data_IF_907781567630
#
_entry.id   IF_907781567630
#
_cell.length_a   1.000
_cell.length_b   1.000
_cell.length_c   1.000
_cell.angle_alpha   90.00
_cell.angle_beta   90.00
_cell.angle_gamma   90.00
#
_symmetry.space_group_name_H-M   'P 1'
#
loop_
_entity.id
_entity.type
_entity.pdbx_description
1 polymer ?
#
# COMPACT_ATOMS: atom_id res chain seq x y z
N UNK A 1 -2.41 10.28 26.98
CA UNK A 1 -2.30 10.31 25.57
C UNK A 1 -3.63 10.04 24.94
N UNK A 2 -4.44 9.36 25.12
CA UNK A 2 -5.95 9.10 24.88
C UNK A 2 -6.58 10.54 24.43
N UNK A 3 -6.80 11.72 25.02
CA UNK A 3 -7.41 12.68 24.60
C UNK A 3 -6.73 13.77 23.45
N UNK A 4 -5.58 13.26 23.16
CA UNK A 4 -5.65 13.94 21.91
C UNK A 4 -6.26 13.35 20.43
N UNK A 5 -6.47 14.57 19.67
CA UNK A 5 -7.17 14.20 18.21
C UNK A 5 -6.48 14.57 17.22
N UNK A 6 -5.90 14.12 16.38
CA UNK A 6 -5.38 14.01 15.43
C UNK A 6 -5.89 14.31 14.09
N UNK A 7 -5.51 16.06 13.16
CA UNK A 7 -6.28 15.76 12.45
C UNK A 7 -5.29 15.34 11.13
N UNK A 8 -5.36 14.51 10.10
CA UNK A 8 -5.00 14.38 8.68
C UNK A 8 -5.64 15.11 7.76
N UNK A 9 -4.87 15.64 6.94
CA UNK A 9 -5.15 16.47 5.56
C UNK A 9 -4.78 15.44 4.46
N UNK A 10 -5.68 15.17 3.72
CA UNK A 10 -5.45 14.30 2.69
C UNK A 10 -5.65 12.71 3.09
N UNK A 11 -6.67 12.39 2.23
CA UNK A 11 -6.88 11.05 2.23
C UNK A 11 -6.05 9.94 1.22
N UNK A 12 -4.91 10.26 0.58
CA UNK A 12 -4.47 9.58 -0.17
C UNK A 12 -3.84 8.56 0.75
N UNK A 13 -2.89 7.08 0.16
CA UNK A 13 -2.61 6.22 0.05
C UNK A 13 -1.28 6.81 1.53
N UNK A 14 -0.64 8.15 1.80
CA UNK A 14 0.21 8.37 2.25
C UNK A 14 -0.54 8.63 4.05
N UNK A 15 -1.71 9.76 3.52
CA UNK A 15 -2.63 9.81 4.75
C UNK A 15 -3.69 8.79 5.32
N UNK A 16 -3.69 7.79 4.87
CA UNK A 16 -4.54 6.81 5.35
C UNK A 16 -3.62 5.91 5.85
N UNK A 17 -2.53 5.73 5.15
CA UNK A 17 -1.35 5.07 6.04
C UNK A 17 -1.03 5.60 7.45
N UNK A 18 -0.94 6.86 7.66
CA UNK A 18 -0.50 7.61 8.50
C UNK A 18 -2.26 7.57 9.73
N UNK A 19 -3.11 7.63 8.73
CA UNK A 19 -4.59 7.43 9.98
C UNK A 19 -4.57 5.97 10.69
N UNK A 20 -4.54 4.69 9.89
CA UNK A 20 -4.62 3.53 10.26
C UNK A 20 -2.99 3.62 11.30
N UNK A 21 -1.96 3.85 10.82
CA UNK A 21 -0.90 3.49 12.20
C UNK A 21 -1.68 4.29 13.47
N UNK A 22 -1.56 5.56 13.72
CA UNK A 22 -2.55 6.28 14.77
C UNK A 22 -3.67 5.17 15.30
N UNK A 23 -4.41 5.11 14.54
CA UNK A 23 -5.54 4.50 14.69
C UNK A 23 -5.43 3.01 15.79
N UNK A 24 -4.37 2.33 15.28
CA UNK A 24 -3.65 1.58 16.06
C UNK A 24 -3.49 1.46 17.16
N UNK A 25 -2.60 2.36 17.22
CA UNK A 25 -1.94 3.51 18.17
C UNK A 25 -2.93 3.51 19.64
N UNK A 26 -4.07 3.93 19.24
CA UNK A 26 -5.23 4.27 20.23
C UNK A 26 -5.77 5.76 20.16
N UNK A 27 -4.92 6.48 19.13
CA UNK A 27 -4.82 7.90 18.80
C UNK A 27 -6.58 7.95 17.93
N UNK A 28 -7.14 9.51 19.03
CA UNK A 28 -8.28 9.74 17.95
C UNK A 28 -7.63 10.22 16.67
N UNK A 29 -8.44 9.78 15.65
CA UNK A 29 -8.12 10.06 14.07
C UNK A 29 -9.13 10.89 13.83
N UNK A 30 -9.14 11.67 12.90
CA UNK A 30 -9.60 12.61 11.76
C UNK A 30 -9.19 13.02 10.52
N UNK A 31 -9.85 12.59 9.34
CA UNK A 31 -9.20 12.79 7.89
C UNK A 31 -10.06 13.48 7.41
N UNK A 32 -9.84 14.77 6.12
CA UNK A 32 -9.85 15.36 6.01
C UNK A 32 -9.79 15.48 4.39
N UNK A 33 -10.97 14.98 3.66
CA UNK A 33 -10.19 15.42 2.43
C UNK A 33 -11.06 16.30 1.32
N UNK A 34 -10.65 16.75 0.41
CA UNK A 34 -10.89 17.62 -0.25
C UNK A 34 -12.07 17.34 -1.56
N UNK A 35 -11.76 15.97 -1.88
CA UNK A 35 -12.38 14.74 -3.18
C UNK A 35 -13.71 14.87 -2.37
N UNK A 36 -15.01 14.66 -2.91
CA UNK A 36 -16.62 14.49 -3.13
C UNK A 36 -16.22 12.81 -2.45
N UNK A 37 -15.43 12.22 -3.49
CA UNK A 37 -15.40 10.74 -3.25
C UNK A 37 -13.71 10.37 -3.14
N UNK A 38 -13.94 9.34 -2.65
CA UNK A 38 -12.65 8.41 -2.07
C UNK A 38 -11.97 7.23 -2.94
N UNK A 39 -12.49 7.94 -4.26
CA UNK A 39 -11.98 7.12 -5.56
C UNK A 39 -10.62 7.51 -6.10
N UNK A 40 -9.88 6.96 -6.43
CA UNK A 40 -8.18 6.41 -7.24
C UNK A 40 -8.57 6.17 -8.31
N UNK A 41 -8.50 7.23 -9.40
CA UNK A 41 -8.28 6.71 -10.64
C UNK A 41 -6.91 6.18 -10.96
N UNK A 42 -7.71 4.87 -11.87
CA UNK A 42 -6.42 3.93 -12.17
C UNK A 42 -5.03 4.19 -12.67
N UNK A 43 -3.88 4.26 -11.81
CA UNK A 43 -2.74 3.47 -11.66
C UNK A 43 -1.93 2.60 -11.13
N UNK A 44 -1.44 1.81 -12.00
CA UNK A 44 -0.65 0.84 -11.45
C UNK A 44 0.61 1.57 -10.93
N UNK A 45 0.86 0.55 -9.40
CA UNK A 45 1.99 1.03 -8.90
C UNK A 45 3.35 0.03 -8.00
N UNK A 46 4.32 -0.06 -8.04
CA UNK A 46 5.14 -1.24 -7.37
C UNK A 46 5.28 -0.79 -5.93
N UNK A 47 4.77 -1.74 -5.10
CA UNK A 47 5.23 -1.55 -3.82
C UNK A 47 6.09 -2.42 -3.71
N UNK A 48 7.49 -1.62 -3.42
CA UNK A 48 8.53 -2.43 -2.97
C UNK A 48 8.64 -2.57 -1.80
N UNK A 49 9.80 -3.74 -1.08
CA UNK A 49 9.88 -4.63 -0.18
C UNK A 49 9.77 -3.98 1.52
N UNK A 50 10.47 -2.58 1.45
CA UNK A 50 10.04 -1.37 2.55
C UNK A 50 8.65 -1.44 2.96
N UNK A 51 8.01 -0.73 1.73
CA UNK A 51 6.92 -0.29 1.78
C UNK A 51 5.51 -1.83 1.86
N UNK A 52 6.04 -2.18 1.75
CA UNK A 52 5.27 -4.02 1.89
C UNK A 52 5.25 -4.56 3.50
N UNK A 53 6.63 -4.52 3.87
CA UNK A 53 6.94 -4.21 5.76
C UNK A 53 5.69 -3.49 5.89
N UNK A 54 5.97 -2.58 5.92
CA UNK A 54 4.91 -1.42 6.50
C UNK A 54 3.77 -1.73 6.33
N UNK A 55 2.86 -1.99 5.31
CA UNK A 55 1.68 -2.43 5.65
C UNK A 55 1.35 -3.98 6.29
N UNK A 56 2.52 -4.60 6.26
CA UNK A 56 2.71 -6.07 6.86
C UNK A 56 2.68 -6.10 8.29
N UNK A 57 3.53 -4.55 8.84
CA UNK A 57 3.14 -4.23 9.95
C UNK A 57 1.95 -4.10 11.03
N UNK A 58 0.74 -2.95 9.63
CA UNK A 58 -0.04 -2.87 9.82
C UNK A 58 -1.37 -3.57 9.82
N UNK A 59 -0.94 -5.27 9.63
CA UNK A 59 -1.91 -6.53 9.46
C UNK A 59 -2.49 -6.59 8.44
N UNK A 60 -1.95 -5.90 6.95
CA UNK A 60 -2.36 -6.07 5.40
C UNK A 60 -1.86 -6.69 4.82
N UNK A 61 -1.04 -7.53 5.78
CA UNK A 61 -0.07 -8.78 4.79
C UNK A 61 -1.21 -9.23 4.06
N UNK A 62 -2.05 -9.97 4.27
CA UNK A 62 -2.60 -11.06 3.71
C UNK A 62 -3.71 -10.18 2.34
N UNK A 63 -3.86 -9.03 3.30
CA UNK A 63 -4.93 -8.19 1.80
C UNK A 63 -3.63 -8.00 0.46
N UNK A 64 -2.86 -7.14 1.16
CA UNK A 64 -1.87 -7.31 0.23
C UNK A 64 -1.16 -8.80 -0.92
N UNK A 65 -1.20 -9.60 -0.50
CA UNK A 65 -1.48 -11.25 -1.10
C UNK A 65 -2.16 -11.28 -1.85
N UNK A 66 -3.44 -10.90 -1.95
CA UNK A 66 -4.42 -11.27 -2.55
C UNK A 66 -5.02 -9.97 -4.05
N UNK A 67 -4.50 -8.56 -3.70
CA UNK A 67 -4.22 -7.90 -4.65
C UNK A 67 -3.06 -7.45 -5.12
N UNK A 68 -2.34 -7.91 -5.24
CA UNK A 68 -0.78 -7.54 -5.38
C UNK A 68 -0.66 -8.92 -6.42
N UNK A 69 0.35 -8.48 -7.53
CA UNK A 69 1.32 -9.36 -8.23
C UNK A 69 2.78 -9.65 -8.11
N UNK A 70 3.33 -10.56 -7.74
CA UNK A 70 4.49 -10.94 -7.31
C UNK A 70 5.39 -11.44 -8.39
N UNK A 71 6.15 -10.77 -9.18
CA UNK A 71 6.77 -11.86 -10.40
C UNK A 71 8.03 -12.49 -9.81
N UNK A 72 8.52 -13.70 -10.89
CA UNK A 72 9.72 -13.82 -9.86
C UNK A 72 11.00 -13.17 -10.79
N UNK A 73 10.36 -12.83 -12.50
CA UNK A 73 11.21 -12.39 -13.52
C UNK A 73 10.72 -11.53 -14.24
N UNK A 74 11.31 -10.09 -13.99
CA UNK A 74 10.79 -9.45 -14.99
C UNK A 74 11.91 -8.95 -15.81
N UNK A 75 12.08 -7.66 -17.01
CA UNK A 75 12.75 -7.40 -17.23
C UNK A 75 12.30 -6.33 -18.70
N UNK A 76 13.61 -5.80 -18.67
CA UNK A 76 13.98 -4.70 -20.04
C UNK A 76 13.99 -5.78 -21.59
N UNK A 77 13.01 -5.81 -22.21
CA UNK A 77 12.54 -6.25 -23.53
C UNK A 77 13.28 -5.45 -24.74
N UNK A 78 14.16 -5.95 -25.81
CA UNK A 78 14.33 -5.56 -26.98
C UNK A 78 12.87 -5.76 -27.74
N UNK A 79 12.46 -4.29 -28.59
CA UNK A 79 10.92 -3.74 -28.78
C UNK A 79 10.25 -5.07 -30.01
N UNK A 80 11.59 -5.18 -30.38
CA UNK A 80 11.40 -6.36 -32.12
C UNK A 80 11.69 -7.60 -31.58
N UNK A 81 13.03 -7.79 -31.00
CA UNK A 81 13.42 -9.21 -30.67
C UNK A 81 12.44 -9.96 -29.49
N UNK A 82 12.37 -8.71 -28.95
CA UNK A 82 11.86 -9.58 -27.56
C UNK A 82 12.77 -10.16 -26.43
N UNK A 83 14.32 -10.14 -26.88
CA UNK A 83 15.42 -11.01 -25.99
C UNK A 83 15.25 -9.75 -25.00
N UNK A 84 15.79 -10.01 -23.63
CA UNK A 84 15.74 -9.82 -22.62
C UNK A 84 17.35 -8.86 -22.49
N UNK A 85 17.00 -7.78 -22.48
CA UNK A 85 18.38 -6.79 -22.35
C UNK A 85 19.02 -6.84 -20.68
N UNK A 86 17.82 -6.15 -20.10
CA UNK A 86 18.07 -6.13 -18.50
C UNK A 86 17.27 -7.15 -17.60
N UNK A 87 17.70 -8.44 -17.49
CA UNK A 87 16.64 -9.03 -16.09
C UNK A 87 16.66 -8.43 -15.32
N UNK A 88 15.75 -8.60 -14.39
CA UNK A 88 15.56 -8.01 -13.32
C UNK A 88 14.70 -9.49 -12.67
N UNK A 89 15.44 -9.31 -11.51
CA UNK A 89 15.41 -10.49 -10.31
C UNK A 89 14.19 -9.96 -9.54
N UNK A 90 12.49 -10.55 -9.43
CA UNK A 90 11.77 -10.12 -8.51
C UNK A 90 11.42 -10.99 -7.40
N UNK A 91 10.63 -11.38 -6.90
CA UNK A 91 9.50 -11.94 -6.47
C UNK A 91 10.46 -13.09 -4.86
N UNK A 92 10.99 -14.02 -5.13
CA UNK A 92 11.33 -14.65 -4.21
C UNK A 92 12.78 -13.91 -3.98
N UNK A 93 13.46 -13.59 -4.78
CA UNK A 93 15.04 -12.44 -4.72
C UNK A 93 14.56 -11.48 -3.85
N UNK A 94 13.43 -10.95 -4.00
CA UNK A 94 13.17 -9.73 -3.32
C UNK A 94 12.81 -10.33 -2.11
N UNK A 95 11.59 -11.10 -1.44
CA UNK A 95 11.56 -11.72 -0.57
C UNK A 95 12.92 -12.33 0.30
N UNK A 96 13.91 -13.40 -0.20
CA UNK A 96 15.20 -13.57 0.62
C UNK A 96 16.31 -12.07 0.87
N UNK A 97 16.45 -11.63 -0.38
CA UNK A 97 16.96 -10.25 0.22
C UNK A 97 16.76 -9.15 1.00
N UNK A 98 15.38 -8.74 0.70
CA UNK A 98 14.66 -8.36 1.58
C UNK A 98 13.72 -8.69 2.51
N UNK A 99 13.30 -9.13 3.22
CA UNK A 99 12.30 -10.20 3.70
C UNK A 99 10.79 -9.37 3.56
N UNK A 100 10.63 -9.32 2.62
CA UNK A 100 9.01 -9.18 1.96
C UNK A 100 9.49 -9.29 0.01
N UNK A 101 8.05 -9.48 -0.63
CA UNK A 101 7.98 -9.28 -1.87
C UNK A 101 7.77 -7.67 -2.28
N UNK A 102 8.23 -7.78 -3.61
CA UNK A 102 7.72 -6.09 -4.25
C UNK A 102 6.54 -6.54 -5.14
N UNK A 103 5.06 -6.17 -4.62
CA UNK A 103 4.34 -6.26 -5.50
C UNK A 103 4.06 -5.07 -6.36
N UNK A 104 3.39 -5.11 -7.31
CA UNK A 104 2.72 -4.50 -8.94
C UNK A 104 1.20 -4.99 -8.05
N UNK A 105 0.82 -3.83 -7.91
CA UNK A 105 -0.61 -3.46 -7.67
C UNK A 105 -1.80 -2.47 -8.38
N UNK A 106 -2.99 -2.58 -8.23
CA UNK A 106 -3.33 -1.31 -8.94
C UNK A 106 -3.37 -0.47 -7.66
N UNK A 107 -3.61 1.08 -7.60
CA UNK A 107 -3.87 2.17 -6.57
C UNK A 107 -4.58 2.08 -5.76
N UNK A 108 -5.61 2.16 -6.75
CA UNK A 108 -6.94 2.02 -6.04
C UNK A 108 -7.32 0.83 -4.90
N UNK A 109 -7.16 -0.53 -5.16
CA UNK A 109 -6.75 -1.52 -4.64
C UNK A 109 -5.93 -1.34 -3.04
N UNK A 110 -4.75 -0.50 -2.97
CA UNK A 110 -4.34 -0.03 -2.04
C UNK A 110 -4.84 0.65 -0.73
N UNK A 111 -5.61 1.61 -1.83
CA UNK A 111 -6.33 2.52 -0.63
C UNK A 111 -7.46 1.87 0.01
N UNK A 112 -8.00 1.26 -1.00
CA UNK A 112 -9.55 0.41 -0.62
C UNK A 112 -8.93 -0.78 1.06
N UNK A 113 -7.77 -1.17 1.09
CA UNK A 113 -7.72 -1.67 1.90
C UNK A 113 -6.88 -1.31 3.47
N UNK A 114 -7.15 0.20 2.68
CA UNK A 114 -6.45 1.19 4.18
C UNK A 114 -7.48 1.58 4.23
N UNK A 115 -8.48 1.65 3.80
CA UNK A 115 -9.85 2.58 4.37
C UNK A 115 -10.36 1.35 5.24
N UNK A 116 -10.80 -0.03 4.68
CA UNK A 116 -11.52 -1.26 5.58
C UNK A 116 -10.73 -0.90 6.60
N UNK A 117 -9.21 -1.10 6.49
CA UNK A 117 -8.45 -0.93 7.93
C UNK A 117 -9.02 0.16 8.76
N UNK A 118 -8.78 0.87 8.53
CA UNK A 118 -9.19 2.60 9.23
C UNK A 118 -10.56 1.97 9.93
N UNK A 119 -11.66 1.87 9.04
CA UNK A 119 -12.83 1.59 9.41
C UNK A 119 -13.04 0.70 10.40
N UNK A 120 -12.24 -0.35 10.55
CA UNK A 120 -12.36 -1.08 11.72
C UNK A 120 -11.83 -0.91 12.76
N UNK A 121 -10.92 0.39 13.07
CA UNK A 121 -10.02 0.90 14.10
C UNK A 121 -10.51 2.21 14.50
N UNK A 122 -11.40 3.05 13.63
CA UNK A 122 -11.82 4.39 13.70
C UNK A 122 -12.63 4.53 12.91
N UNK A 123 -14.01 4.08 13.10
CA UNK A 123 -15.32 3.86 12.35
C UNK A 123 -16.08 5.99 12.17
N UNK A 124 -15.41 6.40 10.67
CA UNK A 124 -16.50 7.04 10.64
C UNK A 124 -15.70 8.60 10.50
N UNK A 125 -14.56 8.43 10.93
CA UNK A 125 -12.92 9.17 11.28
C UNK A 125 -12.85 9.87 9.41
N UNK A 126 -13.61 9.60 8.25
CA UNK A 126 -12.95 10.14 6.97
C UNK A 126 -13.87 11.05 6.69
#
# INVERSE_FOLDING_TARGET
MKDIQIAIIGAGIGGMTAAVTLAQKGFKVKVFEQAPELSEVGAGLTVTPNATKGLIYLGLGEAMNKIGMAHDLQGVRHYQTKEIIVPLKRGKHMLEKYGAYQFQVHRADIHDILIESLEKHSPGCV
#
